data_IF_783493509306
#
_entry.id   IF_783493509306
#
_cell.length_a   1.000
_cell.length_b   1.000
_cell.length_c   1.000
_cell.angle_alpha   90.00
_cell.angle_beta   90.00
_cell.angle_gamma   90.00
#
_symmetry.space_group_name_H-M   'P 1'
#
loop_
_entity.id
_entity.type
_entity.pdbx_description
1 polymer ?
#
# COMPACT_ATOMS: atom_id res chain seq x y z
N UNK A 1 18.39 1.67 -9.22
CA UNK A 1 18.48 1.73 -7.99
C UNK A 1 18.99 1.28 -6.27
N UNK A 2 17.95 -0.10 -6.54
CA UNK A 2 17.41 -0.76 -4.89
C UNK A 2 18.91 -0.88 -4.68
N UNK A 3 20.30 -0.91 -5.46
CA UNK A 3 21.48 -1.53 -4.39
C UNK A 3 21.76 -0.10 -3.85
N UNK A 4 21.28 0.81 -4.28
CA UNK A 4 21.90 2.15 -3.64
C UNK A 4 21.12 2.52 -2.25
N UNK A 5 19.85 1.44 -2.10
CA UNK A 5 18.79 1.49 -1.09
C UNK A 5 19.25 0.26 -0.13
N UNK A 6 20.58 -0.64 -0.48
CA UNK A 6 20.65 -1.77 0.39
C UNK A 6 19.78 -2.72 0.11
N UNK A 7 18.72 -2.48 -1.05
CA UNK A 7 17.78 -3.44 -1.32
C UNK A 7 17.98 -4.77 -2.66
N UNK A 8 18.02 -5.75 -3.08
CA UNK A 8 17.35 -6.52 -4.79
C UNK A 8 16.91 -5.48 -5.50
N UNK A 9 17.58 -5.57 -6.46
CA UNK A 9 16.90 -5.32 -7.92
C UNK A 9 15.80 -5.96 -7.92
N UNK A 10 15.99 -7.47 -8.51
CA UNK A 10 15.38 -8.58 -8.66
C UNK A 10 13.70 -8.87 -7.75
N UNK A 11 14.14 -8.95 -6.93
CA UNK A 11 13.02 -8.91 -5.62
C UNK A 11 12.35 -7.73 -5.86
N UNK A 12 12.63 -6.45 -5.95
CA UNK A 12 11.89 -5.16 -5.41
C UNK A 12 10.64 -5.48 -7.25
N UNK A 13 11.77 -5.75 -8.66
CA UNK A 13 11.21 -5.58 -9.56
C UNK A 13 10.04 -7.09 -10.14
N UNK A 14 10.43 -8.00 -9.35
CA UNK A 14 8.97 -9.25 -9.26
C UNK A 14 7.91 -8.65 -8.62
N UNK A 15 8.21 -8.14 -7.16
CA UNK A 15 7.21 -7.66 -6.03
C UNK A 15 6.17 -6.30 -6.58
N UNK A 16 7.11 -5.04 -6.89
CA UNK A 16 6.76 -4.14 -7.94
C UNK A 16 5.68 -4.95 -9.18
N UNK A 17 6.10 -5.49 -9.96
CA UNK A 17 5.78 -6.03 -11.09
C UNK A 17 3.84 -6.90 -10.74
N UNK A 18 4.40 -7.72 -10.00
CA UNK A 18 3.31 -8.35 -9.40
C UNK A 18 1.72 -7.41 -8.64
N UNK A 19 2.29 -6.53 -7.89
CA UNK A 19 1.46 -5.52 -7.82
C UNK A 19 0.63 -4.86 -8.87
N UNK A 20 1.86 -4.04 -9.97
CA UNK A 20 0.96 -3.96 -11.13
C UNK A 20 0.17 -4.52 -11.82
N UNK A 21 0.36 -5.76 -12.27
CA UNK A 21 -0.17 -7.12 -12.64
C UNK A 21 -1.81 -7.21 -12.20
N UNK A 22 -2.29 -7.49 -10.75
CA UNK A 22 -3.02 -7.16 -10.31
C UNK A 22 -3.25 -6.77 -9.07
N UNK A 23 -3.20 -5.35 -8.55
CA UNK A 23 -3.81 -3.76 -7.59
C UNK A 23 -4.89 -4.12 -6.87
N UNK A 24 -4.41 -4.09 -5.65
CA UNK A 24 -5.75 -4.54 -4.78
C UNK A 24 -6.43 -5.59 -4.85
N UNK A 25 -5.89 -6.85 -5.42
CA UNK A 25 -6.20 -7.82 -5.05
C UNK A 25 -5.52 -9.12 -4.28
N UNK A 26 -6.54 -9.98 -3.43
CA UNK A 26 -6.25 -10.29 -2.27
C UNK A 26 -5.35 -12.03 -3.12
N UNK A 27 -4.53 -12.54 -2.40
CA UNK A 27 -3.38 -13.36 -2.97
C UNK A 27 -2.85 -13.22 -4.11
N UNK A 28 -3.26 -11.78 -4.40
CA UNK A 28 -2.06 -11.82 -6.04
C UNK A 28 -1.20 -10.54 -5.76
N UNK A 29 -1.60 -9.24 -5.47
CA UNK A 29 -0.70 -8.32 -4.98
C UNK A 29 -0.61 -8.46 -3.61
N UNK A 30 0.68 -8.63 -3.46
CA UNK A 30 1.75 -8.54 -2.42
C UNK A 30 1.98 -7.53 -1.41
N UNK A 31 0.80 -6.52 -1.66
CA UNK A 31 0.99 -4.59 -0.98
C UNK A 31 -0.12 -4.73 -0.20
N UNK A 32 -1.34 -5.62 -0.41
CA UNK A 32 -2.55 -6.26 0.40
C UNK A 32 -1.95 -6.78 1.14
N UNK A 33 -1.23 -7.95 0.93
CA UNK A 33 -1.56 -9.60 1.53
C UNK A 33 -0.50 -9.34 2.84
N UNK A 34 -1.18 -8.63 3.57
CA UNK A 34 -0.23 -8.20 5.03
C UNK A 34 -0.83 -8.67 6.22
N UNK A 35 -2.32 -9.80 5.94
CA UNK A 35 -2.43 -10.72 6.90
C UNK A 35 -2.32 -12.03 7.10
N UNK A 36 -1.67 -12.85 8.11
CA UNK A 36 -2.51 -12.49 9.28
C UNK A 36 -1.36 -11.44 10.12
N UNK A 37 -0.51 -10.91 9.39
CA UNK A 37 0.90 -10.07 10.49
C UNK A 37 0.81 -8.79 11.27
N UNK A 38 -0.50 -7.89 10.18
CA UNK A 38 -0.74 -7.03 10.52
C UNK A 38 -2.12 -6.20 10.34
N UNK A 39 -2.24 -6.09 9.09
CA UNK A 39 -3.94 -5.50 8.93
C UNK A 39 -4.79 -6.54 8.18
N UNK A 40 -6.10 -6.30 8.31
CA UNK A 40 -7.19 -6.40 7.50
C UNK A 40 -7.64 -5.58 7.00
N UNK A 41 -7.26 -5.68 5.47
CA UNK A 41 -7.77 -4.62 4.68
C UNK A 41 -9.03 -4.84 3.33
N UNK A 42 -9.88 -4.11 3.46
CA UNK A 42 -10.76 -4.57 2.45
C UNK A 42 -11.79 -4.35 3.35
N UNK A 43 -12.92 -4.47 2.93
CA UNK A 43 -14.71 -5.06 3.76
C UNK A 43 -14.41 -6.29 3.66
N UNK A 44 -14.21 -7.28 2.64
CA UNK A 44 -14.64 -8.29 1.72
C UNK A 44 -13.74 -9.53 2.80
N UNK A 45 -12.21 -9.12 3.38
CA UNK A 45 -11.55 -9.85 4.02
C UNK A 45 -11.63 -9.61 5.49
N UNK A 46 -11.99 -8.50 5.63
CA UNK A 46 -12.72 -7.84 7.12
C UNK A 46 -13.64 -8.78 7.64
N UNK A 47 -14.26 -9.14 6.63
CA UNK A 47 -16.52 -9.42 7.02
C UNK A 47 -15.97 -11.23 6.74
N UNK A 48 -14.66 -11.30 6.33
CA UNK A 48 -14.49 -12.82 5.95
C UNK A 48 -13.98 -13.69 7.70
N UNK A 49 -12.79 -13.05 7.30
CA UNK A 49 -12.52 -12.90 9.47
C UNK A 49 -13.09 -12.75 10.33
N UNK A 50 -13.50 -12.06 10.37
CA UNK A 50 -14.67 -11.67 11.52
C UNK A 50 -15.65 -13.02 11.69
N UNK A 51 -16.46 -13.23 10.32
CA UNK A 51 -17.59 -14.43 10.31
C UNK A 51 -16.59 -15.41 10.81
N UNK A 52 -15.35 -16.18 10.24
CA UNK A 52 -14.69 -17.14 10.62
C UNK A 52 -14.28 -16.92 12.20
N UNK A 53 -14.37 -15.93 12.88
CA UNK A 53 -13.88 -15.33 14.27
C UNK A 53 -12.71 -15.45 14.49
N UNK A 54 -11.85 -15.40 13.43
CA UNK A 54 -9.95 -15.05 13.52
C UNK A 54 -9.62 -13.85 13.90
N UNK A 55 -9.33 -14.18 15.06
CA UNK A 55 -8.33 -13.04 15.65
C UNK A 55 -7.11 -13.33 15.73
N UNK A 56 -5.99 -13.08 14.64
CA UNK A 56 -4.76 -12.99 14.97
C UNK A 56 -3.92 -11.40 15.10
N UNK A 57 -4.92 -10.06 15.37
CA UNK A 57 -4.79 -9.14 15.73
C UNK A 57 -5.62 -8.27 15.97
N UNK A 58 -5.41 -7.11 16.80
CA UNK A 58 -6.67 -6.56 17.67
C UNK A 58 -7.20 -5.60 16.26
N UNK A 59 -7.57 -6.19 15.37
CA UNK A 59 -7.99 -5.48 13.96
C UNK A 59 -9.32 -4.12 13.91
N UNK A 60 -9.84 -4.53 15.44
CA UNK A 60 -10.76 -3.13 15.60
C UNK A 60 -10.07 -2.05 16.06
N UNK A 61 -8.85 -2.18 15.95
CA UNK A 61 -7.95 -0.96 16.87
C UNK A 61 -6.74 -0.52 15.46
N UNK A 62 -6.98 -1.36 14.39
CA UNK A 62 -5.63 -0.84 13.11
C UNK A 62 -5.40 0.13 13.11
N UNK A 63 -6.28 0.80 12.99
CA UNK A 63 -5.96 2.64 12.76
C UNK A 63 -5.33 3.13 13.71
N UNK A 64 -5.19 2.68 15.04
CA UNK A 64 -4.23 3.08 16.02
C UNK A 64 -2.64 2.82 16.29
N UNK A 65 -2.55 1.61 15.90
CA UNK A 65 -1.59 0.80 15.55
C UNK A 65 -1.11 0.78 14.82
N UNK A 66 -1.33 1.52 13.42
CA UNK A 66 -0.79 1.89 11.96
C UNK A 66 0.16 2.22 12.30
N UNK A 67 0.50 4.17 13.10
CA UNK A 67 1.02 4.76 13.28
C UNK A 67 2.23 3.90 14.09
N UNK A 68 2.19 3.26 14.26
CA UNK A 68 3.59 2.23 15.27
C UNK A 68 4.06 1.05 14.37
N UNK A 69 3.37 0.80 13.04
CA UNK A 69 3.73 -0.20 12.16
C UNK A 69 4.46 0.12 11.23
N UNK A 70 3.29 0.26 9.80
CA UNK A 70 3.98 0.29 8.58
C UNK A 70 4.42 1.57 8.57
N UNK A 71 4.80 2.71 8.72
CA UNK A 71 5.34 4.14 8.91
C UNK A 71 6.29 3.61 9.39
N UNK A 72 6.38 3.08 10.28
CA UNK A 72 7.97 2.90 11.28
C UNK A 72 8.82 1.84 10.32
N UNK A 73 8.59 0.79 10.10
CA UNK A 73 8.73 -0.59 9.48
C UNK A 73 9.13 -1.21 7.84
N UNK A 74 8.39 -0.71 7.46
CA UNK A 74 8.00 -1.17 5.76
C UNK A 74 9.65 -1.19 5.24
N UNK A 75 10.22 -0.17 5.63
CA UNK A 75 11.43 -0.33 4.83
C UNK A 75 12.15 -1.13 5.45
N UNK A 76 12.42 -1.30 6.78
CA UNK A 76 13.25 -2.69 7.34
C UNK A 76 12.62 -3.99 6.61
N UNK A 77 11.50 -4.38 7.04
CA UNK A 77 10.56 -5.10 6.37
C UNK A 77 10.60 -5.77 5.31
N UNK A 78 10.99 -4.66 3.87
CA UNK A 78 11.70 -5.23 2.67
C UNK A 78 12.41 -5.39 2.52
N UNK A 79 13.92 -4.94 3.36
CA UNK A 79 15.02 -5.64 3.68
C UNK A 79 15.27 -7.07 3.81
N UNK A 80 14.28 -7.64 4.78
CA UNK A 80 14.39 -8.85 5.59
C UNK A 80 14.03 -9.37 4.01
N UNK A 81 12.72 -9.36 3.34
CA UNK A 81 11.87 -10.12 2.73
C UNK A 81 12.91 -9.91 1.01
N UNK A 82 13.32 -8.66 1.06
CA UNK A 82 14.78 -8.34 -0.51
C UNK A 82 16.38 -9.97 0.33
N UNK A 83 16.50 -9.64 1.32
CA UNK A 83 17.06 -10.95 1.96
C UNK A 83 16.87 -12.16 1.76
N UNK A 84 15.73 -12.41 2.23
CA UNK A 84 15.18 -13.91 2.19
C UNK A 84 14.81 -14.22 0.72
N UNK A 85 14.83 -13.19 -0.23
CA UNK A 85 14.33 -13.59 -1.46
C UNK A 85 15.68 -13.86 -2.33
N UNK A 86 17.40 -13.02 -2.01
CA UNK A 86 18.32 -13.28 -2.24
C UNK A 86 18.69 -14.95 -1.85
N UNK A 87 18.62 -14.98 -1.09
CA UNK A 87 19.35 -16.10 -0.11
C UNK A 87 18.60 -17.31 -1.18
N UNK A 88 17.42 -17.66 -0.85
CA UNK A 88 16.27 -18.81 -1.99
C UNK A 88 16.75 -18.53 -3.33
N UNK A 89 17.13 -17.32 -3.65
CA UNK A 89 17.38 -17.33 -5.12
C UNK A 89 18.90 -17.50 -5.38
N UNK A 90 19.61 -17.82 -4.42
CA UNK A 90 21.38 -18.22 -4.49
C UNK A 90 21.92 -16.34 -5.52
N UNK A 91 21.41 -15.59 -5.09
CA UNK A 91 21.62 -14.09 -6.36
C UNK A 91 22.73 -13.49 -5.42
N UNK A 92 23.76 -13.88 -5.25
CA UNK A 92 25.18 -13.48 -4.48
C UNK A 92 25.70 -12.50 -5.29
N UNK A 93 25.62 -12.06 -6.34
CA UNK A 93 26.06 -10.45 -6.44
C UNK A 93 25.09 -9.33 -6.57
N UNK A 94 23.81 -10.01 -6.05
CA UNK A 94 22.70 -8.43 -5.29
C UNK A 94 22.89 -8.81 -3.73
N UNK A 95 23.90 -9.62 -3.16
CA UNK A 95 24.20 -9.63 -2.00
C UNK A 95 25.47 -9.05 -1.84
N UNK A 96 26.25 -9.03 -2.52
CA UNK A 96 27.65 -8.62 -2.23
C UNK A 96 27.04 -6.88 -2.71
N UNK A 97 26.55 -6.74 -2.96
CA UNK A 97 25.77 -5.33 -3.59
C UNK A 97 24.63 -4.48 -2.19
N UNK A 98 24.19 -5.33 -1.41
CA UNK A 98 23.35 -5.12 -0.49
C UNK A 98 24.21 -4.69 0.60
N UNK A 99 25.21 -5.94 0.90
CA UNK A 99 26.59 -5.38 2.18
C UNK A 99 27.51 -4.78 1.63
N UNK A 100 27.92 -4.41 0.37
CA UNK A 100 28.73 -3.18 -0.15
C UNK A 100 27.54 -1.85 0.47
N UNK A 101 26.32 -1.54 0.22
CA UNK A 101 25.74 -0.51 0.55
C UNK A 101 25.97 -0.17 1.93
N UNK A 102 25.81 -0.92 3.15
CA UNK A 102 26.11 -1.31 4.41
C UNK A 102 27.16 -0.41 4.62
N UNK A 103 28.47 -1.37 4.05
CA UNK A 103 29.67 -1.27 4.45
C UNK A 103 30.36 0.16 4.02
N UNK A 104 29.70 1.27 3.14
CA UNK A 104 29.65 2.16 2.70
C UNK A 104 29.13 3.04 3.33
N UNK A 105 28.21 3.04 3.98
CA UNK A 105 27.53 4.11 4.87
C UNK A 105 28.10 3.92 5.83
N UNK A 106 28.69 2.63 6.57
CA UNK A 106 29.52 2.62 8.00
C UNK A 106 30.80 3.52 7.69
N UNK A 107 31.48 3.08 6.53
CA UNK A 107 33.00 3.85 5.96
C UNK A 107 32.72 5.29 6.18
N UNK A 108 31.48 5.59 5.67
CA UNK A 108 31.49 7.00 5.69
C UNK A 108 31.56 8.29 6.86
N UNK A 109 30.25 7.34 7.33
CA UNK A 109 29.78 7.99 8.82
C UNK A 109 30.23 7.90 10.14
N UNK A 110 31.06 6.41 10.30
CA UNK A 110 31.80 5.99 11.39
C UNK A 110 32.65 7.34 12.23
N UNK A 111 33.65 7.66 10.87
CA UNK A 111 34.99 8.52 11.35
C UNK A 111 33.90 10.06 11.84
N UNK A 112 33.03 10.25 11.79
CA UNK A 112 31.72 11.16 12.17
C UNK A 112 31.10 11.10 13.54
N UNK A 113 30.24 10.12 13.00
CA UNK A 113 28.85 9.83 14.60
C UNK A 113 30.13 8.45 15.39
N UNK A 114 30.90 8.28 15.43
CA UNK A 114 31.47 6.21 15.82
C UNK A 114 30.08 5.48 15.91
N UNK A 115 30.82 4.59 16.09
CA UNK A 115 29.56 2.90 15.45
C UNK A 115 28.24 3.37 16.23
N UNK A 116 28.28 3.39 17.50
CA UNK A 116 26.50 3.88 18.06
C UNK A 116 25.78 4.83 16.61
N UNK A 117 26.75 6.05 17.21
CA UNK A 117 26.09 6.93 16.27
C UNK A 117 25.28 6.26 14.97
N UNK A 118 26.53 6.19 14.39
CA UNK A 118 26.10 5.55 12.80
C UNK A 118 25.01 4.58 12.91
N UNK A 119 24.78 3.72 14.01
CA UNK A 119 23.88 2.89 14.10
C UNK A 119 22.31 3.37 14.44
N UNK A 120 22.18 4.22 14.98
CA UNK A 120 21.27 5.55 15.35
C UNK A 120 21.14 6.32 14.25
N UNK A 121 21.70 6.91 13.62
CA UNK A 121 21.22 7.26 12.09
C UNK A 121 20.98 6.64 11.33
N UNK A 122 21.34 5.04 11.34
CA UNK A 122 20.70 4.17 10.10
C UNK A 122 19.86 4.10 10.15
N UNK A 123 19.40 3.85 11.47
CA UNK A 123 17.79 3.18 11.91
C UNK A 123 16.91 4.69 11.65
N UNK A 124 17.03 5.64 12.09
CA UNK A 124 16.62 6.79 11.58
C UNK A 124 16.47 7.45 10.40
N UNK A 125 17.10 7.02 9.81
CA UNK A 125 17.12 7.14 7.88
C UNK A 125 15.73 6.24 7.50
N UNK A 126 15.86 4.97 7.80
CA UNK A 126 14.78 4.02 7.47
C UNK A 126 13.90 4.01 7.96
N UNK A 127 13.24 4.31 9.83
CA UNK A 127 12.21 4.91 10.04
C UNK A 127 11.48 6.40 9.16
N UNK A 128 12.68 7.44 8.92
CA UNK A 128 11.93 8.31 7.74
C UNK A 128 11.45 8.43 6.39
N UNK A 129 12.60 6.97 5.56
CA UNK A 129 11.95 6.14 4.47
C UNK A 129 11.05 5.51 4.78
N UNK A 130 10.78 5.30 5.55
CA UNK A 130 9.29 4.29 5.67
C UNK A 130 7.94 4.88 6.06
N UNK A 131 8.05 6.16 7.01
CA UNK A 131 7.04 7.38 7.12
C UNK A 131 6.97 8.54 5.41
N UNK A 132 7.92 8.42 4.97
CA UNK A 132 7.34 9.10 3.72
C UNK A 132 7.03 8.21 2.16
N UNK A 133 7.83 6.65 2.69
CA UNK A 133 6.89 5.54 1.64
C UNK A 133 5.70 5.19 1.94
N UNK A 134 5.19 5.49 2.87
CA UNK A 134 3.89 4.54 3.67
C UNK A 134 2.83 5.44 3.13
N UNK A 135 3.35 6.82 3.24
CA UNK A 135 2.36 7.97 3.57
C UNK A 135 2.18 8.10 2.27
N UNK A 136 3.31 8.17 1.21
CA UNK A 136 3.25 9.26 -0.48
C UNK A 136 2.80 7.85 -0.58
N UNK A 137 3.09 6.51 -0.92
CA UNK A 137 2.40 5.33 -1.62
C UNK A 137 1.02 4.74 -1.68
N UNK A 138 0.53 4.78 -0.29
CA UNK A 138 -0.34 4.18 0.07
C UNK A 138 -1.41 5.35 -0.07
N UNK A 139 -1.26 6.20 0.29
CA UNK A 139 -2.80 7.00 0.17
C UNK A 139 -3.75 6.91 -1.47
N UNK A 140 -3.21 6.39 -2.19
CA UNK A 140 -3.63 6.13 -3.37
C UNK A 140 -4.19 4.69 -3.72
N UNK A 141 -3.92 3.66 -2.69
CA UNK A 141 -3.91 2.49 -3.34
C UNK A 141 -4.48 2.09 -1.72
N UNK A 142 -4.24 1.95 -0.87
CA UNK A 142 -5.11 1.14 0.58
C UNK A 142 -6.09 1.82 1.01
N UNK A 143 -6.95 3.41 0.65
CA UNK A 143 -8.11 3.43 0.68
C UNK A 143 -9.46 2.94 -0.83
N UNK A 144 -8.39 2.72 -1.54
CA UNK A 144 -8.97 2.38 -2.94
C UNK A 144 -10.10 0.50 -2.93
N UNK A 145 -10.77 0.17 -3.69
CA UNK A 145 -10.83 -1.07 -3.51
C UNK A 145 -10.01 -1.82 -3.37
N UNK A 146 -10.76 -2.86 -2.47
CA UNK A 146 -9.63 -3.82 -2.13
C UNK A 146 -10.46 -5.07 -2.09
N UNK A 147 -10.49 -6.15 -3.27
CA UNK A 147 -11.20 -7.30 -2.94
C UNK A 147 -10.47 -8.80 -3.56
N UNK A 148 -10.91 -10.15 -3.58
CA UNK A 148 -10.62 -11.03 -4.78
C UNK A 148 -10.88 -10.97 -6.18
N UNK A 149 -10.09 -11.49 -7.13
CA UNK A 149 -9.89 -11.22 -8.06
C UNK A 149 -11.17 -11.51 -8.49
N UNK A 150 -12.04 -10.19 -9.53
CA UNK A 150 -13.02 -10.61 -10.28
C UNK A 150 -13.23 -10.74 -11.65
N UNK A 151 -12.16 -11.33 -11.76
CA UNK A 151 -11.47 -11.14 -13.04
C UNK A 151 -12.11 -9.99 -14.38
N UNK A 152 -12.01 -8.89 -13.76
CA UNK A 152 -12.35 -7.39 -14.58
C UNK A 152 -11.18 -7.59 -15.94
N UNK A 153 -11.39 -6.46 -16.36
CA UNK A 153 -10.62 -6.16 -17.49
C UNK A 153 -9.48 -5.22 -16.80
N UNK A 154 -8.58 -5.32 -17.62
CA UNK A 154 -7.43 -4.44 -17.18
C UNK A 154 -7.21 -3.12 -16.54
N UNK A 155 -7.83 -2.25 -17.73
CA UNK A 155 -7.57 -0.90 -17.48
C UNK A 155 -8.71 -0.69 -16.31
N UNK A 156 -10.10 -1.21 -15.98
CA UNK A 156 -11.28 -1.37 -15.37
C UNK A 156 -10.44 -0.87 -13.82
N UNK A 157 -9.71 -2.76 -13.86
CA UNK A 157 -9.06 -2.93 -12.51
C UNK A 157 -7.85 -2.17 -11.95
N UNK A 158 -6.98 -1.44 -12.68
CA UNK A 158 -6.08 -0.22 -12.53
C UNK A 158 -6.80 0.74 -11.88
N UNK A 159 -7.85 1.19 -12.16
CA UNK A 159 -8.47 2.23 -12.08
C UNK A 159 -9.47 2.33 -10.50
N UNK A 160 -10.11 0.90 -10.64
CA UNK A 160 -10.63 0.60 -9.00
C UNK A 160 -9.77 0.67 -8.53
N UNK A 161 -8.40 0.02 -8.41
CA UNK A 161 -7.38 -0.35 -7.37
C UNK A 161 -6.53 1.14 -6.97
N UNK A 162 -6.89 1.95 -7.79
CA UNK A 162 -5.93 3.67 -7.65
C UNK A 162 -6.92 5.05 -7.93
N UNK A 163 -6.00 6.00 -7.06
CA UNK A 163 -6.61 6.94 -7.79
C UNK A 163 -5.42 8.14 -7.88
N UNK A 164 -5.32 9.47 -7.89
CA UNK A 164 -4.20 10.26 -7.79
C UNK A 164 -4.61 11.36 -6.91
N UNK A 165 -3.94 12.10 -6.45
CA UNK A 165 -3.90 13.48 -5.79
C UNK A 165 -3.86 14.28 -6.79
N UNK A 166 -4.36 15.18 -6.40
CA UNK A 166 -4.53 16.93 -7.28
C UNK A 166 -3.32 17.33 -7.43
N UNK A 167 -3.15 17.51 -8.61
CA UNK A 167 -1.49 18.24 -8.94
C UNK A 167 -1.69 19.82 -8.47
N UNK A 168 -0.33 19.94 -7.80
CA UNK A 168 0.25 21.40 -7.42
C UNK A 168 1.86 21.43 -7.76
N UNK A 169 2.78 22.25 -7.73
CA UNK A 169 3.87 22.23 -7.68
C UNK A 169 4.45 21.79 -6.11
N UNK A 170 3.62 22.23 -5.30
CA UNK A 170 3.77 21.13 -4.48
C UNK A 170 3.47 19.44 -4.16
N UNK A 171 2.60 19.65 -4.40
CA UNK A 171 2.49 18.06 -4.51
C UNK A 171 3.05 16.99 -5.65
N UNK A 172 3.41 18.13 -6.50
CA UNK A 172 4.37 17.14 -7.58
C UNK A 172 5.64 16.83 -7.07
N UNK A 173 6.30 18.09 -6.32
CA UNK A 173 6.93 17.70 -5.65
C UNK A 173 7.52 17.00 -4.31
N UNK A 174 6.41 17.27 -3.74
CA UNK A 174 6.59 16.17 -2.20
C UNK A 174 6.70 14.89 -2.33
N UNK A 175 5.49 14.19 -3.05
CA UNK A 175 5.19 13.14 -3.58
C UNK A 175 6.42 12.79 -4.25
N UNK A 176 7.16 13.63 -5.22
CA UNK A 176 8.05 13.09 -6.42
C UNK A 176 7.11 12.25 -7.85
N UNK A 177 6.28 12.75 -7.84
CA UNK A 177 5.19 12.32 -8.68
C UNK A 177 4.75 11.09 -8.57
N UNK A 178 4.44 10.87 -6.89
CA UNK A 178 3.59 9.36 -6.55
C UNK A 178 2.39 9.83 -6.50
N UNK A 179 1.55 11.07 -6.32
CA UNK A 179 0.45 11.85 -6.83
C UNK A 179 -0.45 11.54 -8.06
N UNK A 180 0.79 10.63 -9.06
CA UNK A 180 -0.18 10.12 -10.23
C UNK A 180 0.04 8.72 -10.89
N UNK A 181 -0.59 7.86 -9.97
CA UNK A 181 -0.76 6.53 -9.80
C UNK A 181 -1.45 5.91 -10.64
N UNK A 182 -2.70 6.49 -10.88
CA UNK A 182 -3.48 6.26 -12.29
C UNK A 182 -2.87 5.80 -13.44
N UNK A 183 -2.10 6.97 -14.29
CA UNK A 183 -0.66 6.92 -14.85
C UNK A 183 0.17 5.85 -14.91
N UNK A 184 0.57 5.92 -13.62
CA UNK A 184 1.89 5.12 -13.07
C UNK A 184 1.38 3.26 -13.79
N UNK A 185 0.21 3.27 -12.99
CA UNK A 185 -0.49 2.36 -13.31
C UNK A 185 -0.68 1.68 -14.15
N UNK A 186 -1.19 2.61 -14.93
CA UNK A 186 -1.68 2.06 -17.03
C UNK A 186 -0.30 2.45 -17.82
N UNK A 187 0.60 2.58 -17.37
CA UNK A 187 1.63 3.14 -18.53
C UNK A 187 3.35 3.02 -17.11
N UNK A 188 3.48 1.78 -16.39
CA UNK A 188 4.50 1.87 -15.32
C UNK A 188 5.67 1.91 -16.42
N UNK A 189 5.89 1.66 -17.26
CA UNK A 189 7.09 2.15 -18.49
C UNK A 189 7.52 3.78 -18.71
N UNK A 190 6.58 4.46 -18.47
CA UNK A 190 6.38 5.54 -18.75
C UNK A 190 7.89 6.74 -17.79
N UNK A 191 8.23 7.48 -18.31
CA UNK A 191 8.99 8.59 -17.51
C UNK A 191 8.13 9.32 -16.68
N UNK A 192 8.30 9.49 -15.42
CA UNK A 192 6.98 10.16 -14.50
C UNK A 192 6.77 11.59 -15.30
N UNK A 193 7.86 12.11 -15.29
CA UNK A 193 7.56 13.13 -16.12
C UNK A 193 6.84 13.84 -17.49
N UNK A 194 6.46 12.75 -18.02
CA UNK A 194 4.96 12.38 -18.75
C UNK A 194 4.02 12.18 -18.38
N UNK A 195 3.58 11.46 -17.28
CA UNK A 195 2.50 11.30 -16.67
C UNK A 195 1.23 12.35 -16.90
N UNK A 196 1.59 13.64 -16.65
CA UNK A 196 1.04 14.94 -16.80
C UNK A 196 0.37 15.60 -17.97
N UNK A 197 0.80 14.55 -18.94
CA UNK A 197 0.73 14.76 -20.33
C UNK A 197 -0.27 13.90 -21.03
N UNK A 198 -0.58 13.03 -20.13
CA UNK A 198 -1.00 11.47 -20.64
C UNK A 198 -2.39 11.34 -19.48
N UNK A 199 -2.04 12.37 -18.61
CA UNK A 199 -3.68 12.65 -17.65
C UNK A 199 -4.67 13.14 -18.39
N UNK A 200 -4.54 14.15 -19.25
CA UNK A 200 -6.03 14.58 -20.13
C UNK A 200 -6.05 13.42 -20.82
N UNK A 201 -5.61 12.80 -21.67
CA UNK A 201 -5.99 11.92 -22.60
C UNK A 201 -6.61 10.48 -21.97
N UNK A 202 -6.25 9.91 -20.37
CA UNK A 202 -6.56 9.28 -19.72
C UNK A 202 -7.65 10.08 -18.99
N UNK A 203 -8.30 10.53 -18.55
CA UNK A 203 -9.58 11.56 -18.58
C UNK A 203 -10.96 11.08 -19.58
N UNK A 204 -9.57 11.74 -20.74
CA UNK A 204 -10.89 11.85 -21.89
C UNK A 204 -11.56 10.26 -22.35
N UNK A 205 -10.30 9.17 -21.75
CA UNK A 205 -11.16 7.95 -21.80
C UNK A 205 -12.01 7.30 -20.62
N UNK A 206 -11.47 7.48 -19.36
CA UNK A 206 -12.41 7.56 -18.92
C UNK A 206 -14.22 8.07 -18.55
N UNK A 207 -13.99 9.24 -19.09
CA UNK A 207 -15.05 9.75 -19.49
C UNK A 207 -15.93 8.56 -20.85
N UNK A 208 -15.11 8.87 -21.56
CA UNK A 208 -15.72 7.89 -22.79
C UNK A 208 -16.44 6.18 -22.33
N UNK A 209 -15.71 5.97 -21.36
CA UNK A 209 -16.50 4.42 -20.68
C UNK A 209 -17.36 4.64 -19.73
N UNK A 210 -17.86 5.56 -19.14
CA UNK A 210 -18.62 5.71 -18.21
C UNK A 210 -17.82 5.36 -16.55
N UNK A 211 -16.06 4.86 -17.03
CA UNK A 211 -15.48 5.01 -15.78
C UNK A 211 -15.20 6.38 -14.85
N UNK A 212 -15.03 6.30 -13.62
CA UNK A 212 -14.27 7.30 -12.61
C UNK A 212 -13.55 7.50 -12.62
N UNK A 213 -12.88 9.08 -12.94
CA UNK A 213 -11.25 9.33 -12.56
C UNK A 213 -10.92 9.78 -11.41
N UNK A 214 -10.69 8.75 -10.53
CA UNK A 214 -10.85 9.37 -8.80
C UNK A 214 -9.52 10.20 -9.14
N UNK A 215 -9.64 11.60 -7.94
CA UNK A 215 -8.24 12.36 -7.79
C UNK A 215 -9.10 13.04 -6.76
N UNK A 216 -8.27 13.01 -5.50
CA UNK A 216 -8.78 13.55 -4.08
C UNK A 216 -7.50 15.10 -4.06
N UNK A 217 -7.83 15.57 -2.73
CA UNK A 217 -6.70 16.54 -1.90
C UNK A 217 -5.64 15.24 -1.50
N UNK A 218 -4.59 16.19 -1.30
CA UNK A 218 -3.68 15.54 -0.46
C UNK A 218 -4.24 15.11 0.76
N UNK A 219 -4.46 15.81 1.56
CA UNK A 219 -4.80 16.12 3.02
C UNK A 219 -5.62 14.82 3.19
N UNK A 220 -6.49 14.56 2.10
CA UNK A 220 -8.37 13.86 1.93
C UNK A 220 -7.22 12.33 1.86
N UNK A 221 -6.32 12.37 0.95
CA UNK A 221 -5.58 11.12 0.52
C UNK A 221 -4.90 10.27 1.81
N UNK A 222 -4.38 10.88 3.06
CA UNK A 222 -3.85 10.85 3.71
C UNK A 222 -4.58 10.08 5.15
N UNK A 223 -5.81 11.34 5.19
CA UNK A 223 -6.86 11.01 6.10
C UNK A 223 -7.07 9.50 5.46
N UNK A 224 -7.96 9.26 4.69
CA UNK A 224 -8.58 8.26 3.73
C UNK A 224 -7.31 6.60 4.57
N UNK A 225 -5.89 6.56 4.19
CA UNK A 225 -5.75 5.40 4.97
C UNK A 225 -5.98 5.14 6.43
N UNK A 226 -6.17 6.36 7.26
CA UNK A 226 -6.14 5.89 8.69
C UNK A 226 -8.13 5.54 8.26
N UNK A 227 -8.93 6.24 7.74
CA UNK A 227 -10.42 5.98 7.68
C UNK A 227 -10.68 4.48 7.18
N UNK A 228 -10.15 3.95 5.96
CA UNK A 228 -10.29 2.99 5.73
C UNK A 228 -9.73 1.46 7.01
N UNK A 229 -8.88 1.96 7.25
CA UNK A 229 -8.29 0.86 8.10
C UNK A 229 -9.23 1.02 9.43
N UNK A 230 -9.87 1.82 9.82
CA UNK A 230 -11.00 2.24 11.36
C UNK A 230 -11.59 1.58 10.06
N UNK A 231 -12.55 1.44 9.02
CA UNK A 231 -13.51 1.21 8.41
C UNK A 231 -13.68 -0.47 8.46
N UNK A 232 -12.33 -1.21 8.13
CA UNK A 232 -11.99 -2.73 8.01
C UNK A 232 -12.10 -2.85 9.74
N UNK A 233 -11.64 -2.47 10.72
CA UNK A 233 -11.02 -2.80 11.53
C UNK A 233 -12.67 -2.66 12.55
N UNK A 234 -13.77 -2.22 11.79
CA UNK A 234 -15.48 -2.00 12.52
C UNK A 234 -15.98 -3.17 12.06
N UNK A 235 -15.74 -3.15 10.35
CA UNK A 235 -16.84 -4.52 9.59
C UNK A 235 -16.19 -5.93 10.58
N UNK A 236 -14.68 -6.18 10.63
CA UNK A 236 -14.19 -7.14 11.19
C UNK A 236 -14.90 -7.34 12.87
N UNK A 237 -15.14 -6.15 13.21
CA UNK A 237 -15.65 -6.20 14.71
C UNK A 237 -16.97 -6.87 14.93
N UNK A 238 -17.91 -5.87 14.19
CA UNK A 238 -19.37 -6.47 14.09
C UNK A 238 -19.71 -7.92 13.55
N UNK A 239 -19.10 -8.38 12.62
CA UNK A 239 -18.92 -9.44 12.19
C UNK A 239 -18.28 -10.65 13.31
N UNK A 240 -17.64 -10.48 14.33
CA UNK A 240 -17.01 -10.99 14.94
C UNK A 240 -18.09 -11.29 16.56
N UNK A 241 -18.61 -10.39 16.49
CA UNK A 241 -19.45 -10.27 17.89
C UNK A 241 -20.93 -10.44 17.31
N UNK A 242 -21.34 -10.22 16.17
CA UNK A 242 -22.51 -10.99 15.72
C UNK A 242 -22.74 -12.29 15.66
N UNK A 243 -23.54 -12.43 16.90
CA UNK A 243 -23.99 -14.31 16.81
C UNK A 243 -24.34 -14.44 15.34
N UNK A 244 -23.99 -15.22 14.84
CA UNK A 244 -24.46 -15.89 13.88
C UNK A 244 -25.79 -16.85 13.93
N UNK A 245 -26.64 -16.15 14.37
CA UNK A 245 -28.15 -16.86 14.09
C UNK A 245 -28.15 -17.61 12.32
N UNK A 246 -27.46 -18.76 12.49
CA UNK A 246 -27.94 -19.40 11.33
C UNK A 246 -29.08 -19.67 11.59
N UNK A 247 -30.19 -19.13 10.03
CA UNK A 247 -31.15 -19.51 9.40
C UNK A 247 -30.43 -19.48 8.04
N UNK A 248 -30.91 -20.56 7.45
CA UNK A 248 -31.25 -20.64 6.01
C UNK A 248 -31.83 -19.40 5.90
N UNK A 249 -31.06 -18.78 4.07
CA UNK A 249 -31.85 -17.17 3.46
C UNK A 249 -31.17 -16.08 3.62
N UNK A 250 -30.60 -15.73 3.03
CA UNK A 250 -30.41 -14.16 3.07
C UNK A 250 -30.85 -12.93 4.07
N UNK A 251 -30.33 -12.17 4.46
CA UNK A 251 -30.59 -10.83 4.78
C UNK A 251 -29.78 -10.81 5.81
N UNK A 252 -29.27 -9.92 5.56
CA UNK A 252 -28.28 -9.07 6.30
C UNK A 252 -27.50 -7.86 6.17
N UNK A 253 -28.50 -6.85 5.41
CA UNK A 253 -28.23 -6.04 4.68
C UNK A 253 -28.83 -5.04 3.94
N UNK A 254 -29.75 -4.17 5.13
CA UNK A 254 -30.48 -3.37 5.07
C UNK A 254 -31.07 -2.79 6.39
N UNK A 255 -30.02 -2.48 6.87
CA UNK A 255 -30.64 -1.19 8.48
C UNK A 255 -29.13 0.32 8.04
N UNK A 256 -29.80 1.09 7.84
CA UNK A 256 -29.11 2.08 6.83
C UNK A 256 -29.60 2.75 5.79
N UNK A 257 -30.90 3.33 5.60
CA UNK A 257 -31.71 4.46 4.73
C UNK A 257 -33.47 4.44 4.83
N UNK A 258 -33.58 4.85 5.74
CA UNK A 258 -34.77 5.33 6.45
C UNK A 258 -35.02 6.57 7.85
N UNK A 259 -34.82 7.87 7.59
CA UNK A 259 -34.46 8.64 8.57
C UNK A 259 -34.34 10.11 7.86
N UNK A 260 -34.95 10.40 6.68
CA UNK A 260 -35.49 11.97 6.30
C UNK A 260 -36.40 12.15 5.43
N UNK A 261 -37.28 13.33 5.77
CA UNK A 261 -38.63 13.58 4.99
C UNK A 261 -39.86 13.60 5.62
N UNK A 262 -39.97 13.93 6.83
CA UNK A 262 -41.60 14.98 6.88
C UNK A 262 -41.44 16.48 6.67
#
# INVERSE_FOLDING_TARGET
MCHLKGLSAHWWSLYHSQHHAKPNCFEKDPDVSIHPGFFSLGEPLSLELGLQKKKYMPYNYQHKYFFFTLPLLVVPIYQVYSLYFILQRKLWREMAWMFAYFIRFFIAFNPILGFKGVLGYLILLKVLESILFTWLSQMSHLPMHIDHDKNMDWFSTQLQATCNVNRSFFNDWVTGHLNCQIEHHLFPTMPRHNFWKVTPLVKSMCAKHGIEYQSKSLLIGLADIVHSLKVAGEIWFKAYHCEQKIPNSKICLQQGKAGEET
#
